data_IF_881876866380
#
_entry.id   IF_881876866380
#
_cell.length_a   1.000
_cell.length_b   1.000
_cell.length_c   1.000
_cell.angle_alpha   90.00
_cell.angle_beta   90.00
_cell.angle_gamma   90.00
#
_symmetry.space_group_name_H-M   'P 1'
#
loop_
_entity.id
_entity.type
_entity.pdbx_description
1 polymer ?
#
# COMPACT_ATOMS: atom_id res chain seq x y z
N UNK A 1 -11.23 -1.22 23.31
CA UNK A 1 -11.55 -2.32 22.47
C UNK A 1 -11.45 -2.52 21.20
N UNK A 2 -10.50 -3.60 20.98
CA UNK A 2 -10.23 -4.25 19.97
C UNK A 2 -10.93 -4.58 18.60
N UNK A 3 -11.02 -3.25 17.82
CA UNK A 3 -12.17 -3.06 16.52
C UNK A 3 -11.35 -3.85 15.56
N UNK A 4 -11.97 -5.49 15.31
CA UNK A 4 -10.91 -6.07 14.18
C UNK A 4 -11.53 -5.24 12.66
N UNK A 5 -10.16 -5.14 11.97
CA UNK A 5 -10.40 -4.59 10.81
C UNK A 5 -10.39 -5.52 9.54
N UNK A 6 -11.29 -5.14 8.70
CA UNK A 6 -10.96 -6.11 7.57
C UNK A 6 -10.65 -5.73 6.27
N UNK A 7 -10.00 -5.97 5.52
CA UNK A 7 -9.31 -5.46 4.30
C UNK A 7 -10.66 -5.69 3.23
N UNK A 8 -10.79 -4.38 2.75
CA UNK A 8 -11.89 -4.30 1.60
C UNK A 8 -11.20 -4.20 0.32
N UNK A 9 -10.34 -3.54 -0.07
CA UNK A 9 -9.38 -3.38 -0.96
C UNK A 9 -7.84 -2.66 -0.74
N UNK A 10 -7.03 -2.96 -1.98
CA UNK A 10 -5.50 -2.20 -1.86
C UNK A 10 -5.81 -1.62 -3.84
N UNK A 11 -4.98 -0.30 -3.07
CA UNK A 11 -4.84 0.18 -4.83
C UNK A 11 -3.49 0.87 -4.88
N UNK A 12 -2.94 1.32 -5.46
CA UNK A 12 -1.60 1.96 -6.36
C UNK A 12 -1.35 3.33 -6.38
N UNK A 13 -0.15 3.86 -6.12
CA UNK A 13 -0.02 5.32 -6.76
C UNK A 13 1.25 5.63 -7.07
N UNK A 14 1.70 5.79 -8.23
CA UNK A 14 2.64 7.03 -8.58
C UNK A 14 2.88 7.99 -9.18
N UNK A 15 3.37 8.92 -8.73
CA UNK A 15 4.53 8.48 -7.68
C UNK A 15 3.61 8.69 -6.49
N UNK A 16 4.56 8.12 -4.74
CA UNK A 16 3.98 7.87 -3.73
C UNK A 16 3.26 9.45 -3.11
N UNK A 17 1.87 9.28 -3.09
CA UNK A 17 1.52 10.35 -2.02
C UNK A 17 1.76 10.78 -0.79
N UNK A 18 2.41 9.70 0.20
CA UNK A 18 3.26 9.75 1.29
C UNK A 18 4.77 10.50 0.65
N UNK A 19 5.54 11.15 1.83
CA UNK A 19 6.58 11.85 1.67
C UNK A 19 7.35 11.32 3.00
N UNK A 20 8.76 10.96 2.90
CA UNK A 20 9.19 10.61 4.36
C UNK A 20 10.75 11.70 4.15
N UNK A 21 10.77 12.47 4.78
CA UNK A 21 11.77 13.49 4.86
C UNK A 21 11.68 14.29 3.44
N UNK A 22 10.47 14.41 3.35
CA UNK A 22 10.39 15.56 2.28
C UNK A 22 10.66 14.57 1.18
N UNK A 23 11.03 13.44 0.85
CA UNK A 23 11.49 12.63 -0.76
C UNK A 23 10.53 12.18 -0.64
N UNK A 24 9.83 11.80 -2.20
CA UNK A 24 8.67 10.98 -2.61
C UNK A 24 9.58 9.72 -2.96
N UNK A 25 8.45 8.13 -3.08
CA UNK A 25 8.87 7.48 -3.31
C UNK A 25 8.82 7.39 -4.93
N UNK A 26 9.04 6.52 -5.71
CA UNK A 26 8.92 5.90 -7.08
C UNK A 26 7.20 5.39 -6.80
N UNK A 27 6.67 4.63 -5.95
CA UNK A 27 5.47 3.93 -5.66
C UNK A 27 5.04 3.27 -3.90
N UNK A 28 3.79 3.67 -4.00
CA UNK A 28 3.18 3.14 -2.88
C UNK A 28 1.50 2.69 -2.92
N UNK A 29 1.52 1.32 -1.86
CA UNK A 29 0.40 0.71 -1.81
C UNK A 29 -0.20 0.82 -0.99
N UNK A 30 -1.84 1.16 -0.77
CA UNK A 30 -2.62 1.60 0.03
C UNK A 30 -3.84 0.49 0.28
N UNK A 31 -4.07 0.15 1.33
CA UNK A 31 -4.56 -0.62 1.97
C UNK A 31 -5.89 -0.29 2.49
N UNK A 32 -7.61 -1.05 2.37
CA UNK A 32 -8.53 0.30 2.76
C UNK A 32 -9.25 -0.79 3.53
N UNK A 33 -9.79 -0.64 5.17
CA UNK A 33 -10.29 -1.36 5.76
C UNK A 33 -12.09 -0.93 6.24
N UNK A 34 -13.01 -1.80 5.97
CA UNK A 34 -14.31 -1.95 6.39
C UNK A 34 -14.46 -0.46 7.46
N UNK A 35 -13.40 -0.08 8.44
CA UNK A 35 -13.74 1.04 9.65
C UNK A 35 -12.99 2.19 9.21
N UNK A 36 -12.38 2.35 7.98
CA UNK A 36 -11.80 3.45 7.66
C UNK A 36 -10.42 3.83 8.25
N UNK A 37 -9.64 2.47 8.20
CA UNK A 37 -8.35 2.01 8.58
C UNK A 37 -7.44 2.36 7.36
N UNK A 38 -6.44 2.59 6.60
CA UNK A 38 -5.54 2.70 6.08
C UNK A 38 -4.08 1.89 6.18
N UNK A 39 -3.74 1.00 5.57
CA UNK A 39 -2.18 0.84 5.66
C UNK A 39 -1.59 0.74 4.18
N UNK A 40 -0.48 1.68 4.34
CA UNK A 40 0.38 2.66 3.66
C UNK A 40 1.72 1.68 3.81
N UNK A 41 2.34 1.36 1.86
CA UNK A 41 3.91 0.74 2.11
C UNK A 41 4.47 1.83 0.59
N UNK A 42 6.09 2.07 1.09
CA UNK A 42 6.79 2.74 0.52
C UNK A 42 7.57 1.81 -0.63
N UNK A 43 7.91 2.47 -1.46
CA UNK A 43 8.35 1.11 -2.30
C UNK A 43 9.67 1.83 -2.83
N UNK A 44 10.87 0.85 -2.84
CA UNK A 44 12.45 1.13 -3.50
C UNK A 44 12.65 0.88 -4.38
N UNK A 45 13.14 1.50 -5.57
CA UNK A 45 13.77 0.70 -6.82
C UNK A 45 14.39 -0.24 -5.70
N UNK A 46 15.01 -1.44 -6.18
CA UNK A 46 16.36 -2.32 -5.79
C UNK A 46 17.24 -2.34 -7.08
N UNK A 47 18.71 -1.95 -6.49
CA UNK A 47 19.76 -2.42 -7.68
C UNK A 47 20.20 -3.85 -7.62
N UNK A 48 19.21 -4.49 -7.20
CA UNK A 48 19.55 -6.14 -7.48
C UNK A 48 18.20 -6.74 -7.76
N UNK A 49 17.46 -7.89 -8.52
CA UNK A 49 15.93 -8.39 -9.03
C UNK A 49 15.51 -9.29 -7.75
N UNK A 50 15.50 -8.25 -6.50
CA UNK A 50 15.00 -9.22 -5.60
C UNK A 50 13.18 -8.07 -5.59
N UNK A 51 12.58 -8.64 -5.97
CA UNK A 51 10.90 -8.88 -5.64
C UNK A 51 10.50 -9.35 -4.31
N UNK A 52 9.28 -8.93 -4.43
CA UNK A 52 8.49 -9.21 -3.29
C UNK A 52 7.21 -10.47 -4.31
N UNK A 53 7.53 -11.57 -4.32
CA UNK A 53 6.40 -12.27 -4.91
C UNK A 53 4.91 -12.18 -5.29
N UNK A 54 4.22 -11.57 -4.20
CA UNK A 54 3.04 -11.27 -3.93
C UNK A 54 2.76 -10.10 -5.42
N UNK A 55 4.08 -9.36 -5.61
CA UNK A 55 3.56 -8.12 -6.13
C UNK A 55 3.82 -8.88 -7.38
N UNK A 56 5.05 -9.74 -7.89
CA UNK A 56 5.26 -10.01 -9.49
C UNK A 56 3.40 -10.96 -9.91
N UNK A 57 2.83 -11.39 -8.59
CA UNK A 57 1.43 -11.99 -8.98
C UNK A 57 0.36 -10.55 -9.82
N UNK A 58 0.28 -9.89 -8.56
CA UNK A 58 -0.53 -8.60 -8.96
C UNK A 58 -0.39 -7.84 -10.55
N UNK A 59 1.22 -7.86 -10.91
CA UNK A 59 1.16 -6.74 -11.74
C UNK A 59 1.30 -8.25 -13.06
N UNK A 60 1.10 -9.55 -13.28
CA UNK A 60 1.40 -10.00 -13.92
C UNK A 60 0.56 -9.95 -15.34
N UNK A 61 -0.72 -8.98 -15.21
CA UNK A 61 -1.48 -9.30 -16.15
C UNK A 61 -2.00 -7.42 -16.52
N UNK A 62 -1.20 -6.30 -16.26
CA UNK A 62 -0.86 -5.55 -16.31
C UNK A 62 -1.37 -4.55 -18.09
N UNK A 63 -0.88 -5.55 -19.27
CA UNK A 63 -1.25 -5.34 -20.08
C UNK A 63 -2.43 -5.87 -20.72
N UNK A 64 -3.12 -6.00 -19.99
CA UNK A 64 -4.49 -6.23 -20.39
C UNK A 64 -5.48 -5.40 -19.58
N UNK A 65 -5.48 -4.65 -19.11
CA UNK A 65 -5.94 -3.23 -18.32
C UNK A 65 -5.51 -2.20 -18.80
N UNK A 66 -4.82 -2.16 -19.90
CA UNK A 66 -4.57 -0.50 -20.51
C UNK A 66 -5.35 0.49 -20.80
N UNK A 67 -6.40 0.27 -20.79
CA UNK A 67 -7.61 1.04 -20.65
C UNK A 67 -8.71 1.41 -19.47
N UNK A 68 -9.11 2.46 -19.08
CA UNK A 68 -10.03 2.46 -18.64
C UNK A 68 -11.33 1.58 -18.51
N UNK A 69 -11.96 1.07 -17.29
CA UNK A 69 -13.07 0.44 -16.69
C UNK A 69 -12.75 -0.93 -17.49
N UNK A 70 -11.54 -1.21 -17.84
CA UNK A 70 -11.14 -2.91 -18.14
C UNK A 70 -11.10 -3.32 -16.64
N UNK A 71 -11.18 -4.91 -16.52
CA UNK A 71 -10.49 -5.86 -15.40
C UNK A 71 -9.62 -6.74 -15.69
N UNK A 72 -8.79 -7.55 -15.24
CA UNK A 72 -8.63 -9.32 -15.33
C UNK A 72 -8.13 -9.83 -13.86
N UNK A 73 -7.92 -10.69 -13.92
CA UNK A 73 -7.67 -11.57 -12.39
C UNK A 73 -6.16 -11.32 -12.41
N UNK A 74 -5.84 -11.36 -11.45
CA UNK A 74 -4.43 -11.19 -10.55
C UNK A 74 -4.11 -13.22 -10.36
N UNK A 75 -2.95 -13.39 -10.25
CA UNK A 75 -2.17 -14.36 -10.21
C UNK A 75 -2.46 -15.04 -8.39
N UNK A 76 -1.99 -15.53 -7.93
CA UNK A 76 -2.65 -16.24 -6.54
C UNK A 76 -1.65 -15.10 -5.60
N UNK A 77 -2.22 -14.43 -4.79
CA UNK A 77 -2.36 -13.90 -3.66
C UNK A 77 -1.23 -13.85 -3.00
N UNK A 78 -0.48 -13.74 -2.25
CA UNK A 78 0.49 -14.52 -0.73
C UNK A 78 1.01 -13.92 -0.12
N UNK A 79 0.32 -12.79 1.07
CA UNK A 79 0.63 -11.73 1.69
C UNK A 79 1.68 -12.37 2.89
N UNK A 80 1.91 -13.54 3.02
CA UNK A 80 2.81 -13.84 4.42
C UNK A 80 4.05 -13.33 4.46
N UNK A 81 4.63 -12.79 3.53
CA UNK A 81 6.03 -12.13 3.33
C UNK A 81 5.69 -10.52 3.84
N UNK A 82 4.44 -9.84 3.63
CA UNK A 82 3.83 -8.51 3.60
C UNK A 82 3.80 -8.03 4.92
N UNK A 83 2.83 -9.00 5.38
CA UNK A 83 2.43 -9.52 6.47
C UNK A 83 3.37 -9.05 7.84
N UNK A 84 4.53 -10.63 7.26
CA UNK A 84 5.86 -10.50 8.54
C UNK A 84 6.54 -9.43 8.11
N UNK A 85 6.69 -8.60 7.36
CA UNK A 85 7.36 -7.38 7.38
C UNK A 85 6.57 -6.02 8.29
N UNK A 86 5.08 -6.02 8.07
CA UNK A 86 4.52 -5.08 9.06
C UNK A 86 5.05 -5.69 10.37
N UNK A 87 5.39 -6.75 10.98
CA UNK A 87 5.16 -7.16 12.33
C UNK A 87 6.61 -6.91 12.47
N UNK A 88 7.08 -6.98 11.74
CA UNK A 88 8.84 -6.64 11.77
C UNK A 88 9.45 -5.05 12.20
N UNK A 89 8.55 -4.80 11.94
CA UNK A 89 9.26 -3.17 11.28
C UNK A 89 7.75 -2.34 11.91
N UNK A 90 8.52 -0.83 12.71
CA UNK A 90 7.46 0.13 12.93
C UNK A 90 6.38 1.23 11.77
N UNK A 91 5.13 0.61 12.15
CA UNK A 91 4.41 1.44 11.30
C UNK A 91 4.22 2.95 11.93
N UNK A 92 4.27 4.27 11.49
CA UNK A 92 3.80 5.22 11.93
C UNK A 92 2.27 5.50 11.63
N UNK A 93 1.86 6.11 12.78
CA UNK A 93 0.65 6.32 13.15
C UNK A 93 -0.19 7.68 12.93
N UNK A 94 -0.72 8.04 12.03
CA UNK A 94 -2.04 9.46 12.19
C UNK A 94 -3.14 9.91 11.56
N UNK A 95 -3.92 10.39 12.26
CA UNK A 95 -5.23 10.77 11.42
C UNK A 95 -4.85 11.43 10.44
N UNK A 96 -5.46 11.48 9.61
CA UNK A 96 -5.31 11.70 7.77
C UNK A 96 -6.58 11.76 7.00
N UNK A 97 -7.29 12.27 6.30
CA UNK A 97 -8.33 12.37 4.80
C UNK A 97 -7.19 11.16 3.70
N UNK A 98 -8.73 10.78 3.28
CA UNK A 98 -8.25 10.24 1.75
C UNK A 98 -8.06 11.03 1.09
N UNK A 99 -7.04 10.95 -0.12
CA UNK A 99 -6.31 11.63 -1.01
C UNK A 99 -7.59 11.81 -1.96
N UNK A 100 -8.39 11.40 -2.24
CA UNK A 100 -9.62 11.07 -3.21
C UNK A 100 -10.60 11.65 -2.44
N UNK A 101 -11.42 12.47 -3.15
CA UNK A 101 -12.83 13.35 -2.82
C UNK A 101 -13.68 12.15 -2.34
N UNK A 102 -14.67 12.08 -1.47
CA UNK A 102 -15.06 13.50 -0.26
C UNK A 102 -14.06 13.52 1.23
N UNK A 103 -12.33 12.83 0.66
CA UNK A 103 -11.70 13.40 1.71
C UNK A 103 -12.00 13.17 3.18
N UNK A 104 -12.67 12.26 3.18
CA UNK A 104 -13.23 11.55 4.42
C UNK A 104 -11.99 11.19 5.67
N UNK A 105 -11.97 11.44 7.10
CA UNK A 105 -11.54 11.42 7.79
C UNK A 105 -11.06 10.16 7.93
N UNK A 106 -9.70 9.84 8.15
CA UNK A 106 -9.35 8.07 8.06
C UNK A 106 -7.79 7.91 9.11
N UNK A 107 -7.94 6.78 10.14
CA UNK A 107 -6.74 6.19 10.29
C UNK A 107 -5.56 5.50 9.71
N UNK A 108 -4.25 6.30 9.09
CA UNK A 108 -2.99 5.78 9.07
C UNK A 108 -2.59 4.81 9.58
N UNK A 109 -1.88 3.62 9.15
CA UNK A 109 -0.80 3.19 9.59
C UNK A 109 0.51 3.16 8.37
N UNK A 110 1.87 4.05 8.26
CA UNK A 110 2.70 4.45 6.86
C UNK A 110 3.42 3.35 6.98
N UNK A 111 4.30 2.01 7.08
CA UNK A 111 5.31 1.55 6.80
C UNK A 111 6.64 2.00 6.30
N UNK A 112 7.43 2.70 7.05
CA UNK A 112 8.45 3.40 6.26
C UNK A 112 9.82 3.35 6.80
N UNK A 113 10.62 3.36 5.71
CA UNK A 113 12.17 2.79 6.61
C UNK A 113 12.87 3.95 7.60
N UNK A 114 12.39 5.04 7.60
CA UNK A 114 13.10 5.86 8.28
C UNK A 114 11.82 6.30 9.60
N UNK A 115 12.41 7.33 10.81
CA UNK A 115 11.10 7.18 12.04
C UNK A 115 10.26 8.14 11.22
N UNK A 116 9.35 8.48 11.44
CA UNK A 116 8.00 9.45 10.48
C UNK A 116 8.44 10.80 11.96
N UNK A 117 8.57 11.65 11.26
CA UNK A 117 9.01 13.39 11.72
C UNK A 117 7.95 13.91 11.70
#
# INVERSE_FOLDING_TARGET
MNHPYQLTQFHFHTPSEHRVDQEYFPFNSSSMTSNLAVVAFLFQLAESDITFPLFDSVFAHLDEVTAPETSTETGSLDFTQLTGHLDSHRACQYTGSFATSPCTEVSFGLSAPSRCR
#
